data_IF_372478738168
#
_entry.id   IF_372478738168
#
_cell.length_a   1.000
_cell.length_b   1.000
_cell.length_c   1.000
_cell.angle_alpha   90.00
_cell.angle_beta   90.00
_cell.angle_gamma   90.00
#
_symmetry.space_group_name_H-M   'P 1'
#
loop_
_entity.id
_entity.type
_entity.pdbx_description
1 polymer ?
#
# COMPACT_ATOMS: atom_id res chain seq x y z
N UNK A 1 -18.97 -32.86 -4.49
CA UNK A 1 -18.19 -31.99 -3.89
C UNK A 1 -18.01 -30.67 -3.97
N UNK A 2 -17.71 -29.36 -3.42
CA UNK A 2 -18.02 -28.67 -3.38
C UNK A 2 -16.83 -27.64 -4.33
N UNK A 3 -17.02 -26.89 -5.38
CA UNK A 3 -15.87 -26.77 -6.46
C UNK A 3 -16.85 -25.04 -6.05
N UNK A 4 -15.54 -24.04 -6.23
CA UNK A 4 -15.54 -22.19 -6.39
C UNK A 4 -15.29 -22.64 -7.92
N UNK A 5 -16.38 -21.97 -9.01
CA UNK A 5 -16.19 -22.15 -9.96
C UNK A 5 -16.41 -20.69 -10.77
N UNK A 6 -15.88 -20.73 -12.43
CA UNK A 6 -16.66 -18.92 -12.91
C UNK A 6 -15.73 -19.50 -14.07
N UNK A 7 -15.78 -18.21 -14.88
CA UNK A 7 -15.30 -18.13 -15.98
C UNK A 7 -14.54 -17.49 -16.50
N UNK A 8 -13.10 -17.21 -17.22
CA UNK A 8 -12.24 -16.63 -17.59
C UNK A 8 -13.12 -15.47 -18.63
N UNK A 9 -12.22 -14.44 -18.80
CA UNK A 9 -12.20 -13.25 -20.46
C UNK A 9 -12.15 -14.05 -21.44
N UNK A 10 -11.09 -15.34 -21.80
CA UNK A 10 -10.97 -15.45 -22.73
C UNK A 10 -12.08 -16.74 -22.78
N UNK A 11 -13.33 -17.21 -22.13
CA UNK A 11 -14.21 -17.81 -22.44
C UNK A 11 -13.53 -19.33 -21.49
N UNK A 12 -12.86 -19.40 -21.11
CA UNK A 12 -12.52 -20.55 -20.24
C UNK A 12 -12.66 -20.99 -19.12
N UNK A 13 -13.38 -22.22 -18.96
CA UNK A 13 -14.19 -22.38 -17.23
C UNK A 13 -12.98 -22.35 -16.17
N UNK A 14 -13.47 -21.77 -15.06
CA UNK A 14 -12.09 -22.26 -14.00
C UNK A 14 -13.08 -23.05 -12.93
N UNK A 15 -12.28 -24.44 -12.18
CA UNK A 15 -12.84 -25.10 -11.35
C UNK A 15 -11.67 -25.36 -10.31
N UNK A 16 -11.86 -25.50 -8.99
CA UNK A 16 -10.81 -25.36 -8.02
C UNK A 16 -11.74 -25.92 -7.02
N UNK A 17 -11.38 -27.46 -6.60
CA UNK A 17 -11.89 -28.14 -5.82
C UNK A 17 -11.98 -27.58 -4.06
N UNK A 18 -12.55 -27.26 -3.64
CA UNK A 18 -12.56 -27.01 -2.29
C UNK A 18 -12.71 -28.45 -1.22
N UNK A 19 -12.29 -28.65 -0.31
CA UNK A 19 -12.85 -30.05 0.58
C UNK A 19 -12.80 -29.55 1.84
N UNK A 20 -13.27 -30.20 3.54
CA UNK A 20 -13.44 -30.25 4.44
C UNK A 20 -11.78 -29.79 5.13
N UNK A 21 -10.64 -30.31 3.98
CA UNK A 21 -9.39 -30.08 4.84
C UNK A 21 -8.87 -28.57 4.20
N UNK A 22 -9.49 -28.06 3.21
CA UNK A 22 -8.79 -26.41 2.75
C UNK A 22 -8.96 -25.64 3.69
N UNK A 23 -7.57 -25.18 4.05
CA UNK A 23 -7.33 -24.13 4.99
C UNK A 23 -6.93 -22.84 4.24
N UNK A 24 -6.09 -22.75 3.50
CA UNK A 24 -5.82 -21.91 2.51
C UNK A 24 -6.35 -22.20 0.74
N UNK A 25 -7.02 -21.11 0.24
CA UNK A 25 -7.75 -20.91 -0.66
C UNK A 25 -7.10 -19.72 -1.27
N UNK A 26 -6.10 -19.94 -2.77
CA UNK A 26 -5.22 -19.48 -3.59
C UNK A 26 -5.75 -19.27 -4.86
N UNK A 27 -6.11 -17.95 -5.17
CA UNK A 27 -6.80 -17.93 -6.34
C UNK A 27 -6.00 -16.58 -7.15
N UNK A 28 -4.38 -17.56 -7.25
CA UNK A 28 -4.02 -16.64 -8.68
C UNK A 28 -3.67 -17.22 -9.79
N UNK A 29 -3.26 -16.59 -10.34
CA UNK A 29 -3.49 -17.04 -12.31
C UNK A 29 -2.35 -17.83 -12.45
N UNK A 30 -2.41 -19.55 -11.93
CA UNK A 30 -1.10 -20.69 -11.44
C UNK A 30 -0.74 -20.46 -13.29
N UNK A 31 -1.51 -20.14 -13.99
CA UNK A 31 -0.91 -20.03 -15.37
C UNK A 31 -0.28 -19.04 -15.52
N UNK A 32 1.00 -18.43 -15.82
CA UNK A 32 1.59 -17.14 -16.08
C UNK A 32 1.03 -16.48 -17.65
N UNK A 33 0.77 -17.92 -18.50
CA UNK A 33 -0.17 -17.46 -20.07
C UNK A 33 -1.29 -17.01 -20.13
N UNK A 34 -2.13 -17.04 -19.08
CA UNK A 34 -3.51 -16.86 -19.21
C UNK A 34 -3.85 -15.19 -18.21
N UNK A 35 -3.53 -14.14 -18.85
CA UNK A 35 -3.29 -12.61 -18.04
C UNK A 35 -5.19 -12.60 -18.47
N UNK A 36 -5.81 -13.39 -18.18
CA UNK A 36 -7.60 -13.51 -18.15
C UNK A 36 -8.05 -13.35 -16.87
N UNK A 37 -8.88 -12.22 -16.76
CA UNK A 37 -9.28 -11.84 -15.65
C UNK A 37 -10.65 -12.51 -15.58
N UNK A 38 -11.27 -12.77 -14.35
CA UNK A 38 -12.75 -13.43 -14.13
C UNK A 38 -13.41 -12.76 -14.61
N UNK A 39 -14.50 -12.92 -15.77
CA UNK A 39 -16.10 -12.59 -16.30
C UNK A 39 -17.17 -13.07 -15.72
N UNK A 40 -17.01 -14.28 -14.92
CA UNK A 40 -17.85 -14.57 -13.63
C UNK A 40 -17.28 -15.74 -12.78
N UNK A 41 -17.29 -15.49 -11.65
CA UNK A 41 -16.77 -15.88 -9.85
C UNK A 41 -18.16 -16.38 -9.43
N UNK A 42 -18.14 -17.78 -9.21
CA UNK A 42 -19.25 -18.12 -8.18
C UNK A 42 -18.21 -18.74 -6.81
N UNK A 43 -18.69 -18.01 -5.70
CA UNK A 43 -18.15 -18.27 -4.16
C UNK A 43 -19.42 -19.19 -3.71
N UNK A 44 -20.20 -19.34 -3.83
CA UNK A 44 -21.27 -19.76 -2.73
C UNK A 44 -21.45 -20.61 -1.78
N UNK A 45 -20.33 -21.84 -2.50
CA UNK A 45 -19.99 -23.19 -1.90
C UNK A 45 -19.11 -23.01 -0.74
N UNK A 46 -18.29 -21.55 -0.34
CA UNK A 46 -17.59 -21.46 0.81
C UNK A 46 -17.89 -21.67 1.59
N UNK A 47 -19.69 -21.37 1.61
CA UNK A 47 -20.25 -21.99 2.78
C UNK A 47 -20.21 -23.49 3.24
N UNK A 48 -19.66 -24.22 2.45
CA UNK A 48 -19.40 -25.96 2.59
C UNK A 48 -18.23 -25.75 3.53
N UNK A 49 -17.08 -25.00 3.32
CA UNK A 49 -15.49 -25.12 3.72
C UNK A 49 -15.53 -24.46 5.55
N UNK A 50 -16.10 -24.91 6.00
CA UNK A 50 -15.37 -24.55 7.90
C UNK A 50 -14.54 -24.44 8.09
N UNK A 51 -13.48 -24.64 7.84
CA UNK A 51 -12.28 -24.75 8.25
C UNK A 51 -11.17 -23.88 6.97
N UNK A 52 -11.39 -22.43 6.37
CA UNK A 52 -10.73 -21.93 5.50
C UNK A 52 -10.21 -20.72 6.52
N UNK A 53 -8.89 -20.40 6.65
CA UNK A 53 -8.46 -19.94 7.41
C UNK A 53 -7.66 -18.44 6.64
N UNK A 54 -7.59 -18.85 5.35
CA UNK A 54 -6.71 -17.55 4.04
C UNK A 54 -7.45 -18.20 2.71
N UNK A 55 -7.52 -16.82 2.57
CA UNK A 55 -8.43 -16.44 1.25
C UNK A 55 -7.59 -15.24 0.52
N UNK A 56 -6.61 -15.43 -0.56
CA UNK A 56 -6.18 -14.57 -1.07
C UNK A 56 -6.32 -14.44 -3.01
N UNK A 57 -7.04 -13.69 -3.26
CA UNK A 57 -7.03 -13.18 -4.97
C UNK A 57 -6.29 -12.48 -5.07
N UNK A 58 -6.13 -12.80 -6.81
CA UNK A 58 -4.90 -11.40 -7.48
C UNK A 58 -5.46 -10.82 -7.33
N UNK A 59 -4.63 -9.58 -7.53
CA UNK A 59 -4.67 -7.68 -7.55
C UNK A 59 -6.00 -7.63 -8.81
N UNK A 60 -6.03 -8.59 -10.07
CA UNK A 60 -6.24 -8.47 -11.16
C UNK A 60 -8.40 -9.34 -11.14
N UNK A 61 -7.88 -10.02 -9.78
CA UNK A 61 -9.69 -10.38 -9.41
C UNK A 61 -10.45 -9.50 -8.70
N UNK A 62 -11.48 -8.77 -9.61
CA UNK A 62 -12.33 -7.89 -9.01
C UNK A 62 -13.73 -8.34 -8.61
N UNK A 63 -13.86 -8.02 -7.14
CA UNK A 63 -14.60 -8.46 -6.05
C UNK A 63 -15.42 -7.47 -5.92
N UNK A 64 -17.07 -8.19 -5.81
CA UNK A 64 -18.15 -7.01 -5.54
C UNK A 64 -18.59 -7.45 -4.12
N UNK A 65 -19.68 -6.81 -3.72
CA UNK A 65 -20.61 -7.19 -2.42
C UNK A 65 -20.63 -8.78 -2.09
N UNK A 66 -21.62 -9.01 -3.17
CA UNK A 66 -22.05 -10.79 -3.33
C UNK A 66 -20.84 -11.44 -2.90
N UNK A 67 -19.79 -11.48 -3.58
CA UNK A 67 -18.48 -12.21 -3.51
C UNK A 67 -17.78 -11.93 -2.05
N UNK A 68 -17.95 -11.06 -1.23
CA UNK A 68 -17.78 -10.66 0.16
C UNK A 68 -18.89 -11.12 0.99
N UNK A 69 -20.11 -11.59 1.03
CA UNK A 69 -21.25 -11.88 1.36
C UNK A 69 -21.02 -13.24 1.27
N UNK A 70 -20.27 -13.98 0.47
CA UNK A 70 -19.93 -15.59 0.07
C UNK A 70 -18.52 -15.69 1.18
N UNK A 71 -17.81 -14.97 0.93
CA UNK A 71 -16.02 -15.22 1.85
C UNK A 71 -16.76 -14.60 3.42
N UNK A 72 -17.54 -13.94 4.06
CA UNK A 72 -17.91 -13.98 5.10
C UNK A 72 -18.46 -15.12 5.91
N UNK A 73 -18.50 -16.01 5.00
CA UNK A 73 -19.55 -17.91 5.49
C UNK A 73 -18.35 -18.17 5.83
N UNK A 74 -16.89 -17.41 5.72
CA UNK A 74 -15.90 -18.83 6.24
C UNK A 74 -15.63 -18.27 7.73
N UNK A 75 -16.38 -18.29 8.92
CA UNK A 75 -16.08 -17.95 10.01
C UNK A 75 -14.91 -17.96 10.80
N UNK A 76 -13.83 -19.06 10.31
CA UNK A 76 -12.17 -19.19 10.41
C UNK A 76 -11.31 -18.25 9.98
N UNK A 77 -11.96 -17.28 9.18
CA UNK A 77 -11.35 -16.50 8.25
C UNK A 77 -10.23 -15.89 8.79
N UNK A 78 -8.72 -15.77 8.67
CA UNK A 78 -8.10 -15.29 9.44
C UNK A 78 -7.09 -14.00 8.52
N UNK A 79 -7.11 -14.30 7.21
CA UNK A 79 -6.37 -13.72 6.32
C UNK A 79 -7.62 -13.65 4.92
N UNK A 80 -7.66 -12.10 4.23
CA UNK A 80 -8.21 -11.78 3.12
C UNK A 80 -7.41 -10.71 1.95
N UNK A 81 -7.02 -11.11 1.09
CA UNK A 81 -6.56 -10.23 -0.09
C UNK A 81 -7.51 -10.44 -1.00
N UNK A 82 -8.14 -9.04 -1.38
CA UNK A 82 -9.24 -8.84 -2.51
C UNK A 82 -8.98 -7.72 -3.01
N UNK A 83 -9.61 -7.75 -4.44
CA UNK A 83 -9.54 -6.66 -5.45
C UNK A 83 -10.86 -5.89 -5.75
N UNK A 84 -10.92 -4.53 -5.68
CA UNK A 84 -12.57 -4.73 -5.54
C UNK A 84 -12.48 -2.86 -6.98
N UNK A 85 -13.59 -2.57 -7.18
CA UNK A 85 -13.62 -0.96 -8.39
C UNK A 85 -14.82 -0.66 -7.57
N UNK A 86 -15.81 -1.04 -6.42
CA UNK A 86 -16.83 -0.57 -5.58
C UNK A 86 -16.16 -0.93 -4.00
N UNK A 87 -17.16 0.39 -3.51
CA UNK A 87 -17.05 0.17 -2.22
C UNK A 87 -18.04 -0.98 -1.71
N UNK A 88 -17.09 -1.30 -0.80
CA UNK A 88 -17.56 -2.86 -0.15
C UNK A 88 -18.10 -2.74 1.40
N UNK A 89 -19.37 -3.31 1.87
CA UNK A 89 -19.55 -3.32 3.37
C UNK A 89 -18.63 -4.15 4.07
N UNK A 90 -17.42 -4.09 4.33
CA UNK A 90 -16.69 -4.94 5.36
C UNK A 90 -17.29 -5.81 6.31
N UNK A 91 -18.68 -4.91 7.08
CA UNK A 91 -19.05 -5.08 8.23
C UNK A 91 -19.32 -6.79 8.41
N UNK A 92 -20.09 -6.79 7.02
CA UNK A 92 -20.37 -8.58 7.02
C UNK A 92 -19.09 -9.85 7.82
N UNK A 93 -18.31 -8.98 7.44
CA UNK A 93 -16.79 -9.91 7.92
C UNK A 93 -16.85 -9.49 9.82
N UNK A 94 -17.68 -9.00 10.35
CA UNK A 94 -17.41 -9.19 11.95
C UNK A 94 -17.45 -10.37 12.77
N UNK A 95 -18.27 -10.91 12.28
CA UNK A 95 -18.30 -12.39 13.20
C UNK A 95 -17.21 -13.49 12.65
N UNK A 96 -16.32 -13.30 11.56
CA UNK A 96 -14.89 -13.81 11.48
C UNK A 96 -13.79 -13.90 11.94
N UNK A 97 -13.26 -14.65 11.85
CA UNK A 97 -11.77 -14.37 13.01
C UNK A 97 -10.55 -13.67 12.11
N UNK A 98 -10.76 -12.44 11.58
CA UNK A 98 -10.00 -11.74 10.41
C UNK A 98 -9.35 -10.90 11.28
N UNK A 99 -7.67 -11.27 10.69
CA UNK A 99 -7.06 -10.64 11.95
C UNK A 99 -6.00 -9.86 10.65
N UNK A 100 -6.10 -9.90 9.34
CA UNK A 100 -5.27 -9.85 8.24
C UNK A 100 -6.64 -8.98 6.97
N UNK A 101 -6.26 -7.77 6.73
CA UNK A 101 -7.08 -7.87 5.46
C UNK A 101 -6.47 -6.80 4.52
N UNK A 102 -6.21 -6.75 3.43
CA UNK A 102 -4.90 -6.27 1.97
C UNK A 102 -6.58 -5.99 0.82
N UNK A 103 -6.68 -4.95 0.76
CA UNK A 103 -7.67 -4.34 0.06
C UNK A 103 -6.92 -3.57 -1.20
N UNK A 104 -6.98 -4.16 -2.42
CA UNK A 104 -6.64 -3.45 -3.64
C UNK A 104 -7.67 -2.63 -4.34
N UNK A 105 -7.70 -0.99 -4.22
CA UNK A 105 -8.89 -0.74 -4.78
C UNK A 105 -8.88 0.44 -5.23
N UNK A 106 -9.55 0.71 -6.18
CA UNK A 106 -9.44 2.12 -7.33
C UNK A 106 -9.94 2.94 -6.59
N UNK A 107 -8.84 4.30 -7.16
CA UNK A 107 -8.86 5.57 -6.27
C UNK A 107 -10.04 6.40 -5.93
N UNK A 108 -11.21 5.46 -6.31
CA UNK A 108 -12.85 6.18 -5.72
C UNK A 108 -13.30 5.49 -4.60
N UNK A 109 -12.61 4.53 -4.26
CA UNK A 109 -13.53 3.82 -2.91
C UNK A 109 -12.55 4.07 -1.72
N UNK A 110 -13.75 4.25 -1.20
CA UNK A 110 -13.10 4.67 0.83
C UNK A 110 -14.19 3.31 1.39
N UNK A 111 -12.81 2.25 1.47
CA UNK A 111 -12.95 1.35 2.76
C UNK A 111 -13.18 1.35 4.14
N UNK A 112 -12.69 2.83 4.23
CA UNK A 112 -12.47 3.15 5.93
C UNK A 112 -13.71 2.62 6.78
N UNK A 113 -15.03 3.36 6.89
CA UNK A 113 -16.04 2.89 7.04
C UNK A 113 -16.64 1.85 7.45
N UNK A 114 -16.56 1.14 6.92
CA UNK A 114 -16.75 -0.57 7.27
C UNK A 114 -16.22 -1.38 7.52
N UNK A 115 -14.97 -0.98 7.65
CA UNK A 115 -13.12 -1.81 8.34
C UNK A 115 -13.73 -1.49 10.06
N UNK A 116 -14.45 -0.22 10.51
CA UNK A 116 -14.76 -0.23 12.05
C UNK A 116 -14.84 -1.07 13.01
N UNK A 117 -15.74 -1.88 12.36
CA UNK A 117 -16.51 -3.21 12.41
C UNK A 117 -15.60 -4.01 12.96
N UNK A 118 -14.76 -4.46 12.53
CA UNK A 118 -13.54 -5.70 12.41
C UNK A 118 -12.42 -5.51 13.26
N UNK A 119 -13.23 -5.63 14.74
CA UNK A 119 -12.56 -5.55 15.93
C UNK A 119 -11.02 -5.97 16.22
N UNK A 120 -11.04 -7.50 15.54
CA UNK A 120 -9.71 -8.66 15.72
C UNK A 120 -8.78 -8.19 14.87
N UNK A 121 -9.38 -7.32 13.75
CA UNK A 121 -7.90 -6.62 12.74
C UNK A 121 -7.26 -6.26 13.12
N UNK A 122 -5.96 -6.80 12.99
CA UNK A 122 -4.23 -6.46 13.53
C UNK A 122 -3.15 -5.74 12.17
N UNK A 123 -3.99 -6.18 10.73
CA UNK A 123 -3.09 -5.60 9.99
C UNK A 123 -3.87 -5.49 8.75
N UNK A 124 -4.07 -4.16 8.43
CA UNK A 124 -4.45 -3.46 7.40
C UNK A 124 -3.59 -2.68 5.92
N UNK A 125 -3.76 -3.21 5.05
CA UNK A 125 -2.78 -2.77 3.76
C UNK A 125 -4.10 -1.97 2.59
N UNK A 126 -3.98 -1.15 2.26
CA UNK A 126 -4.75 -0.85 1.78
C UNK A 126 -3.74 -0.10 0.56
N UNK A 127 -4.25 -0.77 -0.90
CA UNK A 127 -3.54 -0.35 -2.00
C UNK A 127 -4.50 0.32 -3.17
N UNK A 128 -4.17 1.45 -3.66
CA UNK A 128 -5.03 2.39 -4.90
C UNK A 128 -4.49 2.08 -6.46
N UNK A 129 -4.69 1.49 -7.03
CA UNK A 129 -4.40 1.59 -8.47
C UNK A 129 -4.96 2.32 -9.01
N UNK A 130 -4.45 2.74 -10.16
CA UNK A 130 -5.35 3.61 -11.23
C UNK A 130 -5.08 2.82 -12.61
N UNK A 131 -6.39 2.58 -13.29
CA UNK A 131 -6.70 2.03 -14.04
C UNK A 131 -6.58 2.39 -15.07
N UNK A 132 -6.73 4.12 -15.39
CA UNK A 132 -6.25 4.31 -16.70
C UNK A 132 -5.46 4.66 -17.38
N UNK A 133 -4.53 4.44 -16.42
CA UNK A 133 -2.52 4.28 -16.76
C UNK A 133 -2.64 2.89 -17.04
N UNK A 134 -3.59 1.37 -17.22
CA UNK A 134 -2.78 0.41 -17.91
C UNK A 134 -3.68 0.07 -19.11
N UNK A 135 -4.50 1.21 -19.20
CA UNK A 135 -5.48 0.95 -20.66
C UNK A 135 -4.22 1.10 -22.03
N UNK A 136 -4.30 2.31 -21.67
CA UNK A 136 -3.42 3.34 -22.55
C UNK A 136 -1.76 2.60 -22.69
N UNK A 137 -1.52 2.06 -21.66
CA UNK A 137 -0.24 1.10 -21.60
C UNK A 137 -0.14 -0.25 -22.63
N UNK A 138 -1.42 -0.83 -22.95
CA UNK A 138 -1.80 -1.95 -23.51
C UNK A 138 -2.37 -0.92 -24.82
N UNK A 139 -2.83 -0.33 -25.15
CA UNK A 139 -2.77 0.39 -26.41
C UNK A 139 -1.88 1.10 -27.29
N UNK A 140 -1.08 1.42 -26.78
CA UNK A 140 -0.02 2.38 -27.23
C UNK A 140 1.23 1.29 -27.63
N UNK A 141 1.41 0.05 -26.59
CA UNK A 141 2.24 -0.88 -27.40
C UNK A 141 1.97 -1.96 -28.13
N UNK A 142 0.77 -2.19 -29.21
CA UNK A 142 0.47 -2.02 -30.37
C UNK A 142 0.96 -1.38 -31.36
N UNK A 143 1.18 -0.40 -31.54
CA UNK A 143 1.41 0.87 -32.53
C UNK A 143 3.12 1.38 -32.68
N UNK A 144 3.74 1.12 -31.78
CA UNK A 144 4.99 1.94 -31.16
C UNK A 144 6.52 0.33 -32.38
N UNK A 145 6.04 -0.48 -32.33
CA UNK A 145 7.02 -1.92 -33.02
C UNK A 145 7.67 -1.34 -34.34
N UNK A 146 7.06 0.00 -35.05
CA UNK A 146 7.53 -0.04 -36.20
C UNK A 146 7.58 1.61 -36.80
N UNK A 147 8.47 2.31 -35.82
CA UNK A 147 9.16 3.72 -36.49
C UNK A 147 10.08 4.23 -34.82
N UNK A 148 11.38 4.03 -35.77
CA UNK A 148 12.64 5.51 -34.77
C UNK A 148 12.67 4.87 -34.05
N UNK A 149 14.25 4.89 -33.94
CA UNK A 149 15.20 5.28 -33.43
C UNK A 149 15.50 6.37 -33.27
N UNK A 150 16.58 7.04 -32.63
CA UNK A 150 17.18 8.43 -32.82
C UNK A 150 16.16 9.75 -33.38
N UNK A 151 15.54 10.23 -32.38
CA UNK A 151 15.79 11.77 -32.55
C UNK A 151 14.30 12.04 -31.01
N UNK A 152 14.52 11.62 -29.69
CA UNK A 152 13.68 12.42 -28.79
C UNK A 152 14.18 13.17 -28.09
N UNK A 153 15.52 14.13 -27.99
CA UNK A 153 16.27 14.81 -26.74
C UNK A 153 15.51 15.95 -26.97
N UNK A 154 14.92 16.54 -28.03
CA UNK A 154 14.73 17.78 -28.72
C UNK A 154 13.46 18.45 -28.67
N UNK A 155 12.81 17.83 -28.57
CA UNK A 155 11.23 18.13 -28.75
C UNK A 155 10.21 18.45 -27.70
N UNK A 156 10.44 18.06 -26.33
CA UNK A 156 9.44 18.11 -25.09
C UNK A 156 10.17 20.07 -24.40
N UNK A 157 9.98 20.70 -25.25
CA UNK A 157 9.81 22.14 -24.92
C UNK A 157 8.43 22.34 -25.09
N UNK A 158 7.62 22.91 -24.66
CA UNK A 158 5.96 23.41 -24.13
C UNK A 158 5.11 22.46 -24.51
N UNK A 159 4.68 21.40 -23.82
CA UNK A 159 2.92 21.97 -23.33
C UNK A 159 3.20 21.29 -21.99
N UNK A 160 2.32 22.10 -21.40
CA UNK A 160 1.71 21.31 -19.81
C UNK A 160 0.35 21.23 -20.25
N UNK A 161 0.59 19.57 -20.43
CA UNK A 161 -0.45 18.84 -20.70
C UNK A 161 -1.47 19.10 -19.31
N UNK A 162 -2.76 19.50 -19.54
CA UNK A 162 -3.23 19.16 -17.92
C UNK A 162 -2.81 18.21 -17.25
N UNK A 163 -2.41 17.97 -16.17
CA UNK A 163 -1.98 17.08 -15.35
C UNK A 163 -3.77 16.55 -14.91
N UNK A 164 -3.97 15.34 -15.44
CA UNK A 164 -4.79 14.24 -14.96
C UNK A 164 -5.00 14.40 -13.63
N UNK A 165 -6.20 15.68 -13.38
CA UNK A 165 -6.70 15.58 -12.14
C UNK A 165 -7.33 14.11 -11.50
N UNK A 166 -5.49 13.80 -10.62
CA UNK A 166 -6.00 12.29 -9.64
C UNK A 166 -7.18 13.30 -8.49
N UNK A 167 -8.47 12.32 -8.50
CA UNK A 167 -9.06 12.75 -7.70
C UNK A 167 -8.30 12.52 -6.30
N UNK A 168 -8.43 13.78 -5.97
CA UNK A 168 -7.83 14.06 -4.25
C UNK A 168 -8.68 13.66 -3.44
N UNK A 169 -7.86 12.79 -2.91
CA UNK A 169 -8.79 11.67 -1.93
C UNK A 169 -8.27 12.32 -0.30
N UNK A 170 -9.15 12.90 0.31
CA UNK A 170 -8.96 13.55 1.46
C UNK A 170 -9.76 12.27 2.46
N UNK A 171 -9.16 10.71 2.81
CA UNK A 171 -9.38 9.81 3.87
C UNK A 171 -9.19 10.46 4.98
N UNK A 172 -10.23 10.07 5.98
CA UNK A 172 -10.44 10.49 7.36
C UNK A 172 -9.59 9.03 8.33
N UNK A 173 -8.92 8.83 8.50
CA UNK A 173 -8.76 7.40 9.13
C UNK A 173 -8.41 7.22 11.31
N UNK A 174 -9.19 8.53 11.42
CA UNK A 174 -9.48 8.55 13.01
C UNK A 174 -10.67 7.02 13.27
N UNK A 175 -11.34 6.48 11.88
CA UNK A 175 -12.13 5.35 12.38
C UNK A 175 -11.64 4.50 12.13
N UNK A 176 -10.56 4.10 12.68
CA UNK A 176 -9.63 2.71 12.15
C UNK A 176 -9.98 1.91 13.56
N UNK A 177 -9.83 0.63 13.69
CA UNK A 177 -10.19 0.06 14.54
C UNK A 177 -8.60 0.29 15.51
N UNK A 178 -8.59 0.27 17.08
CA UNK A 178 -7.71 0.14 17.64
C UNK A 178 -6.73 -0.71 17.97
N UNK A 179 -7.26 -2.12 17.75
CA UNK A 179 -6.35 -3.26 17.65
C UNK A 179 -5.47 -3.10 16.20
N UNK A 180 -5.49 -2.80 15.09
CA UNK A 180 -4.47 -2.27 14.50
C UNK A 180 -3.46 -1.39 14.69
N UNK A 181 -2.19 -2.87 14.34
CA UNK A 181 -0.65 -2.32 14.81
C UNK A 181 0.13 -2.32 13.63
N UNK A 182 -0.92 -3.18 12.42
CA UNK A 182 0.26 -2.74 11.24
C UNK A 182 -0.68 -2.03 10.08
N UNK A 183 -0.27 -0.90 9.72
CA UNK A 183 -0.72 -0.32 8.38
C UNK A 183 0.17 0.00 7.69
N UNK A 184 -0.45 -0.49 6.16
CA UNK A 184 0.22 -0.18 4.83
C UNK A 184 -0.56 0.48 4.20
N UNK A 185 -0.71 1.80 3.52
CA UNK A 185 -1.20 2.81 2.68
C UNK A 185 -0.27 2.79 1.37
N UNK A 186 -0.52 2.71 0.17
CA UNK A 186 -0.20 2.67 -1.15
C UNK A 186 -0.53 3.08 -2.29
N UNK A 187 -0.56 4.18 -2.84
CA UNK A 187 -1.10 4.66 -4.31
C UNK A 187 -1.03 6.17 -3.87
N UNK A 188 -1.46 6.71 -4.70
CA UNK A 188 -1.46 8.41 -5.21
C UNK A 188 -2.12 8.75 -4.32
N UNK A 189 -2.12 9.26 -2.59
CA UNK A 189 -2.97 9.98 -2.09
C UNK A 189 -2.33 11.49 -1.90
N UNK A 190 -2.45 12.61 -1.78
CA UNK A 190 -2.68 13.77 -1.30
C UNK A 190 -2.52 14.16 -0.34
N UNK A 191 -3.73 13.91 0.33
CA UNK A 191 -4.00 14.91 1.24
C UNK A 191 -4.01 13.44 2.52
N UNK A 192 -3.35 13.09 3.29
CA UNK A 192 -2.87 12.13 4.32
C UNK A 192 -2.51 12.94 5.44
N UNK A 193 -3.67 13.18 6.36
CA UNK A 193 -2.89 13.23 7.49
C UNK A 193 -2.70 12.28 8.73
N UNK A 194 -1.52 12.50 9.49
CA UNK A 194 -1.40 11.34 10.61
C UNK A 194 -1.54 11.44 11.75
N UNK A 195 -2.54 12.57 11.66
CA UNK A 195 -2.96 12.68 13.28
C UNK A 195 -4.53 11.76 13.17
N UNK A 196 -4.70 11.27 12.00
CA UNK A 196 -5.51 10.63 12.05
C UNK A 196 -5.28 9.02 12.63
N UNK A 197 -4.12 9.26 13.24
CA UNK A 197 -4.03 8.05 13.54
C UNK A 197 -3.29 7.67 14.68
N UNK A 198 -3.24 8.87 15.61
CA UNK A 198 -2.76 9.12 16.94
C UNK A 198 -3.36 8.25 17.73
N UNK A 199 -4.61 7.71 18.15
CA UNK A 199 -5.28 6.52 18.54
C UNK A 199 -4.82 5.12 18.19
N UNK A 200 -4.17 5.07 17.32
CA UNK A 200 -3.92 3.40 17.21
C UNK A 200 -2.28 3.15 17.70
N UNK A 201 -2.15 2.39 18.35
CA UNK A 201 -0.71 1.88 18.80
C UNK A 201 0.25 1.07 18.02
N UNK A 202 1.04 2.13 16.74
CA UNK A 202 1.19 1.23 15.65
C UNK A 202 2.65 0.59 15.90
N UNK A 203 2.61 -0.44 15.33
CA UNK A 203 4.02 -1.29 15.52
C UNK A 203 4.86 -0.91 14.43
N UNK A 204 4.38 -0.96 13.34
CA UNK A 204 4.69 -1.06 11.70
C UNK A 204 3.67 -0.11 10.87
N UNK A 205 4.01 0.93 10.24
CA UNK A 205 4.01 1.80 9.42
C UNK A 205 4.69 1.95 7.92
N UNK A 206 3.69 1.43 7.24
CA UNK A 206 4.25 1.76 5.34
C UNK A 206 3.37 2.52 4.90
N UNK A 207 4.04 3.39 4.07
CA UNK A 207 3.37 4.89 3.12
C UNK A 207 4.45 4.65 1.88
N UNK A 208 3.51 3.73 1.07
CA UNK A 208 4.13 4.27 -0.43
C UNK A 208 3.57 5.08 -1.75
N UNK A 209 4.11 5.94 -2.70
CA UNK A 209 3.54 5.87 -3.41
C UNK A 209 2.50 7.40 -3.03
N UNK A 210 2.84 7.77 -2.39
CA UNK A 210 1.92 9.28 -1.84
C UNK A 210 2.91 10.52 -2.60
N UNK A 211 1.31 11.15 -2.69
CA UNK A 211 2.17 12.33 -3.46
C UNK A 211 1.77 13.84 -2.90
N UNK A 212 2.83 14.71 -2.65
CA UNK A 212 2.47 16.04 -2.27
C UNK A 212 1.84 16.25 -0.82
N UNK A 213 2.56 15.30 -0.17
CA UNK A 213 1.67 14.87 1.44
C UNK A 213 3.11 16.19 2.52
N UNK A 214 2.26 16.61 3.78
CA UNK A 214 3.23 16.34 4.31
C UNK A 214 3.09 15.89 5.96
N UNK A 215 4.11 15.14 6.00
CA UNK A 215 4.46 13.95 7.18
C UNK A 215 4.70 14.05 8.78
N UNK A 216 3.53 14.60 9.44
CA UNK A 216 3.70 14.92 10.83
C UNK A 216 3.85 13.87 11.89
N UNK A 217 4.58 13.46 12.50
CA UNK A 217 4.33 12.66 13.61
C UNK A 217 4.34 12.62 14.65
N UNK A 218 3.35 12.11 15.43
CA UNK A 218 3.25 12.56 17.05
C UNK A 218 4.11 12.03 17.74
N UNK A 219 4.60 12.60 18.92
CA UNK A 219 5.47 12.13 19.78
C UNK A 219 4.67 10.59 20.45
N UNK A 220 3.65 10.24 20.49
CA UNK A 220 3.35 8.94 20.89
C UNK A 220 2.68 8.20 19.72
N UNK A 221 3.19 8.06 17.99
CA UNK A 221 3.14 7.14 17.49
C UNK A 221 4.20 6.84 17.39
N UNK A 222 5.62 8.26 17.30
CA UNK A 222 7.33 7.28 17.01
C UNK A 222 7.61 6.70 18.35
N UNK A 223 7.10 6.82 19.51
CA UNK A 223 7.27 5.70 20.55
C UNK A 223 7.25 4.48 20.30
N UNK A 224 5.98 4.03 19.65
CA UNK A 224 5.74 2.71 19.19
C UNK A 224 5.29 2.12 18.10
N UNK A 225 6.49 3.39 17.25
CA UNK A 225 6.90 2.27 16.19
C UNK A 225 7.98 2.04 16.10
N UNK A 226 8.27 0.23 15.79
CA UNK A 226 9.20 -0.50 15.22
C UNK A 226 9.57 -0.38 14.11
N UNK A 227 8.74 -0.37 12.85
CA UNK A 227 9.20 -0.29 11.70
C UNK A 227 8.64 0.93 10.83
N UNK A 228 9.58 2.39 10.27
CA UNK A 228 8.49 2.71 9.46
C UNK A 228 9.40 2.91 8.00
N UNK A 229 8.34 2.59 6.81
CA UNK A 229 8.82 2.67 5.81
C UNK A 229 7.91 3.37 4.91
N UNK A 230 8.80 4.58 4.14
CA UNK A 230 7.92 5.25 3.28
C UNK A 230 8.69 5.12 1.82
N UNK A 231 7.83 4.85 1.32
CA UNK A 231 8.92 4.07 -0.33
C UNK A 231 8.14 5.37 -1.45
N UNK A 232 8.82 5.49 -2.84
CA UNK A 232 8.24 5.86 -3.76
C UNK A 232 7.42 7.28 -3.91
N UNK A 233 7.34 7.64 -2.92
CA UNK A 233 6.45 9.03 -2.66
C UNK A 233 7.45 10.21 -2.98
N UNK A 234 6.70 11.12 -3.71
CA UNK A 234 7.61 12.29 -4.86
C UNK A 234 6.73 13.94 -4.05
N UNK A 235 7.82 14.68 -3.93
CA UNK A 235 7.52 16.16 -3.72
C UNK A 235 6.84 15.84 -2.38
N UNK A 236 7.23 14.69 -1.30
CA UNK A 236 6.65 14.91 -0.38
C UNK A 236 7.57 16.31 0.91
N UNK A 237 7.04 17.16 1.30
CA UNK A 237 7.34 18.74 1.80
C UNK A 237 8.26 18.53 2.99
N UNK A 238 8.13 18.84 4.17
CA UNK A 238 9.38 19.11 5.49
C UNK A 238 9.20 17.64 5.90
N UNK A 239 10.28 16.75 6.05
CA UNK A 239 9.87 15.60 7.45
C UNK A 239 10.63 16.00 8.61
N UNK A 240 10.09 16.18 10.26
CA UNK A 240 10.98 15.87 10.91
C UNK A 240 10.96 14.78 11.93
N UNK A 241 12.20 14.45 12.18
CA UNK A 241 12.73 13.28 13.03
C UNK A 241 12.71 13.67 14.59
N UNK A 242 12.45 15.22 14.87
CA UNK A 242 12.50 15.13 16.72
C UNK A 242 11.62 14.58 17.13
N UNK A 243 10.08 13.91 16.84
CA UNK A 243 9.25 13.07 17.48
C UNK A 243 9.84 12.05 17.99
N UNK A 244 10.70 11.45 16.85
CA UNK A 244 11.55 10.32 17.53
C UNK A 244 12.73 10.07 18.24
N UNK A 245 13.23 11.27 18.56
CA UNK A 245 14.45 11.39 19.42
C UNK A 245 14.83 10.63 20.87
N UNK A 246 13.46 10.02 21.02
CA UNK A 246 13.35 9.40 22.84
C UNK A 246 12.89 7.91 22.21
N UNK A 247 13.02 7.13 20.79
CA UNK A 247 12.21 6.17 20.52
C UNK A 247 13.27 4.87 20.85
N UNK A 248 12.67 3.75 21.69
CA UNK A 248 13.24 2.55 22.37
C UNK A 248 13.31 1.56 21.73
N UNK A 249 11.81 1.74 20.08
CA UNK A 249 11.43 0.37 19.68
C UNK A 249 12.08 0.63 17.91
N UNK A 250 12.06 1.60 17.59
CA UNK A 250 11.87 1.81 16.17
C UNK A 250 13.59 1.23 15.99
N UNK A 251 13.54 0.43 15.27
CA UNK A 251 14.19 -0.45 14.35
C UNK A 251 14.70 -0.24 13.21
N UNK A 252 13.87 0.16 12.08
CA UNK A 252 13.94 0.09 10.95
C UNK A 252 12.87 1.18 10.43
N UNK A 253 13.91 1.69 9.11
CA UNK A 253 13.67 3.17 8.91
C UNK A 253 14.02 2.83 7.39
N UNK A 254 12.97 3.03 6.21
CA UNK A 254 13.17 2.93 4.67
C UNK A 254 12.41 3.71 4.05
N UNK A 255 13.25 4.98 3.67
CA UNK A 255 13.16 6.06 3.03
C UNK A 255 13.38 5.53 1.03
N UNK A 256 13.60 4.70 0.56
CA UNK A 256 13.83 4.61 -0.45
C UNK A 256 13.13 4.85 -1.64
N UNK A 257 13.56 5.09 -2.60
CA UNK A 257 12.92 5.92 -3.73
C UNK A 257 11.90 7.20 -3.11
N UNK A 258 12.28 7.89 -2.50
CA UNK A 258 11.30 9.32 -2.33
C UNK A 258 12.17 10.96 -2.70
N UNK A 259 11.29 11.76 -2.82
CA UNK A 259 12.20 12.74 -3.25
C UNK A 259 10.99 13.64 -1.71
N UNK A 260 11.94 14.68 -1.25
CA UNK A 260 11.86 15.28 -0.15
C UNK A 260 11.97 16.80 -0.26
N UNK A 261 11.36 17.97 0.07
CA UNK A 261 11.59 19.30 0.09
C UNK A 261 12.69 19.27 1.26
N UNK A 262 13.09 18.85 2.26
CA UNK A 262 13.88 18.86 3.35
C UNK A 262 13.46 18.06 4.69
N UNK A 263 14.95 17.23 4.96
CA UNK A 263 14.12 16.11 5.82
C UNK A 263 15.42 16.48 6.87
N UNK A 264 14.85 15.95 8.18
CA UNK A 264 15.81 16.26 9.07
C UNK A 264 15.58 14.63 9.95
N UNK A 265 17.17 14.81 10.08
CA UNK A 265 17.79 13.34 10.93
C UNK A 265 18.31 13.15 11.75
N UNK A 266 18.06 14.58 12.78
CA UNK A 266 18.95 14.70 13.96
C UNK A 266 17.67 13.90 15.25
N UNK A 267 16.73 13.75 15.13
CA UNK A 267 16.29 12.97 15.82
C UNK A 267 16.57 11.43 15.95
N UNK A 268 16.78 10.71 14.82
CA UNK A 268 17.63 9.70 14.50
C UNK A 268 18.77 9.29 15.16
N UNK A 269 19.62 10.45 15.75
CA UNK A 269 21.12 10.76 16.20
C UNK A 269 20.68 9.94 17.45
N UNK A 270 21.53 8.51 17.73
CA UNK A 270 21.40 8.55 19.01
C UNK A 270 20.78 7.05 19.28
N UNK A 271 19.57 6.80 18.11
CA UNK A 271 18.82 5.30 18.84
C UNK A 271 19.49 4.36 19.10
N UNK A 272 19.63 3.82 20.25
CA UNK A 272 20.30 2.71 19.85
C UNK A 272 19.45 1.50 19.51
N UNK A 273 18.45 1.56 19.71
CA UNK A 273 17.85 0.27 18.80
C UNK A 273 17.43 0.18 17.31
N UNK A 274 18.07 1.51 16.51
CA UNK A 274 17.33 1.75 15.28
C UNK A 274 18.98 0.91 14.40
N UNK A 275 18.76 -0.61 13.62
CA UNK A 275 19.22 -1.24 13.24
C UNK A 275 19.42 -1.17 11.87
N UNK A 276 18.50 -0.63 11.06
CA UNK A 276 18.31 -0.96 9.85
C UNK A 276 17.83 0.79 9.11
N UNK A 277 18.41 1.22 8.35
CA UNK A 277 18.54 2.43 7.71
C UNK A 277 18.62 2.45 6.07
N UNK A 278 17.70 2.06 5.21
CA UNK A 278 17.53 2.14 3.64
C UNK A 278 17.12 4.03 3.16
N UNK A 279 17.93 4.33 2.73
CA UNK A 279 18.14 5.45 1.85
C UNK A 279 18.69 5.34 0.15
N UNK A 280 17.77 4.57 -0.10
CA UNK A 280 18.24 4.51 -2.13
C UNK A 280 17.62 5.61 -2.96
N UNK A 281 17.87 5.78 -3.57
CA UNK A 281 17.57 6.54 -4.54
C UNK A 281 16.12 7.29 -4.54
N UNK A 282 16.79 8.13 -3.25
CA UNK A 282 16.52 9.25 -2.71
C UNK A 282 16.76 10.58 -3.12
N UNK A 283 16.23 11.60 -3.54
CA UNK A 283 16.48 12.87 -4.54
C UNK A 283 16.01 14.13 -3.19
N UNK A 284 16.96 15.22 -3.36
CA UNK A 284 16.39 16.56 -2.94
C UNK A 284 16.88 16.53 -1.14
N UNK A 285 17.20 14.98 -0.66
CA UNK A 285 18.04 15.15 0.52
C UNK A 285 19.46 15.49 1.14
N UNK A 286 19.19 16.94 2.16
CA UNK A 286 20.20 17.67 2.74
C UNK A 286 20.17 17.42 4.28
N UNK A 287 20.71 16.45 4.73
CA UNK A 287 20.99 16.49 5.96
C UNK A 287 21.87 17.21 6.69
N UNK A 288 21.88 18.26 7.43
CA UNK A 288 22.28 18.71 8.45
C UNK A 288 22.65 18.04 9.87
N UNK A 289 24.06 17.75 9.76
CA UNK A 289 24.66 17.75 11.17
C UNK A 289 25.83 16.18 11.00
N UNK A 290 26.57 16.88 11.63
CA UNK A 290 27.80 15.84 12.17
C UNK A 290 27.52 14.64 13.24
N UNK A 291 26.73 14.54 13.26
CA UNK A 291 25.59 13.68 14.86
C UNK A 291 25.42 11.92 13.83
N UNK A 292 24.88 12.50 12.53
CA UNK A 292 24.77 11.46 11.80
C UNK A 292 25.47 10.29 11.14
N UNK A 293 27.04 10.50 11.60
CA UNK A 293 27.87 9.39 11.58
C UNK A 293 27.56 7.54 11.99
N UNK A 294 26.17 8.24 12.68
CA UNK A 294 26.07 6.23 12.76
C UNK A 294 24.77 6.09 11.64
N UNK A 295 24.35 6.41 11.00
CA UNK A 295 23.75 6.06 10.08
C UNK A 295 24.27 5.88 8.47
N UNK A 296 24.65 4.60 8.34
CA UNK A 296 25.45 3.93 7.37
C UNK A 296 24.20 3.80 6.08
N UNK A 297 24.14 4.80 5.36
CA UNK A 297 22.99 4.77 4.21
C UNK A 297 24.19 4.67 2.69
N UNK A 298 23.92 4.00 2.03
CA UNK A 298 24.65 3.72 0.66
C UNK A 298 24.33 4.65 -0.33
N UNK A 299 23.35 6.00 0.03
CA UNK A 299 22.42 6.44 -0.79
C UNK A 299 22.92 8.13 0.03
N UNK A 300 23.35 8.32 1.32
CA UNK A 300 23.49 9.48 1.87
C UNK A 300 24.18 10.65 1.60
N UNK A 301 23.61 11.94 0.78
CA UNK A 301 24.66 13.00 0.62
C UNK A 301 24.84 13.97 2.05
N UNK A 302 25.86 14.07 2.43
CA UNK A 302 26.06 15.26 3.74
C UNK A 302 26.07 16.68 2.88
N UNK A 303 25.00 17.59 3.73
CA UNK A 303 25.29 19.05 3.36
C UNK A 303 26.58 19.43 4.03
N UNK A 304 27.28 20.12 3.74
CA UNK A 304 28.05 20.98 4.38
C UNK A 304 28.04 22.28 4.46
N UNK A 305 27.59 23.06 5.02
CA UNK A 305 27.29 24.62 5.51
C UNK A 305 28.24 25.31 5.39
N UNK A 306 29.65 25.01 5.51
CA UNK A 306 30.44 25.75 5.10
C UNK A 306 30.95 25.91 3.46
N UNK A 307 30.26 25.42 2.60
CA UNK A 307 30.32 25.57 1.27
C UNK A 307 29.09 26.17 0.51
N UNK A 308 28.41 27.61 0.61
CA UNK A 308 27.03 27.50 -0.66
C UNK A 308 27.15 27.36 -2.18
N UNK A 309 27.83 26.36 -2.36
CA UNK A 309 27.87 25.76 -3.91
C UNK A 309 27.46 24.47 -4.32
N UNK A 310 26.87 23.92 -4.75
CA UNK A 310 26.09 22.76 -5.21
C UNK A 310 27.31 21.81 -5.81
N UNK A 311 27.90 20.87 -5.18
CA UNK A 311 28.33 19.50 -5.97
C UNK A 311 27.66 18.30 -5.62
#
# INVERSE_FOLDING_TARGET
MPYITGTFSNGNDYKKLITKRTRVLRMYQEDAKARSTFSLLNLSNLSQVENIEEIIFSSTTLLNQDHLNDIAKCMNLKTLHLATRIDLDFSVLENTSIEELVVYCNCNCDPHQSIMSLQKLKKLSIRFFDIEKEQVASENNKSISHRLGTAVKSLFGLAKNPEPQIPLMHQSLDLLPASIHHLCIDGPVTDFDLADLDHLKLKRLGLSRLLECELKFSVEMAKNLEVLTITGCENIGQFSSIPFRNSTRLNTLNFSGTGWHWIDMTGFAGLKSLRTVLMTDTIDIYISDKETTKILSPGLKVFNDEIGEFF
#
